data_IF_638752330801
#
_entry.id   IF_638752330801
#
_cell.length_a   1.000
_cell.length_b   1.000
_cell.length_c   1.000
_cell.angle_alpha   90.00
_cell.angle_beta   90.00
_cell.angle_gamma   90.00
#
_symmetry.space_group_name_H-M   'P 1'
#
loop_
_entity.id
_entity.type
_entity.pdbx_description
1 polymer ?
#
# COMPACT_ATOMS: atom_id res chain seq x y z
N UNK A 1 -16.67 7.67 -12.61
CA UNK A 1 -18.00 8.78 -11.84
C UNK A 1 -16.95 8.73 -10.79
N UNK A 2 -16.67 10.12 -10.54
CA UNK A 2 -16.10 10.09 -9.02
C UNK A 2 -17.25 10.72 -8.44
N UNK A 3 -17.01 10.47 -6.71
CA UNK A 3 -17.72 10.52 -5.54
C UNK A 3 -17.19 11.77 -4.72
N UNK A 4 -17.80 12.41 -3.90
CA UNK A 4 -17.18 13.55 -2.83
C UNK A 4 -17.78 13.00 -1.73
N UNK A 5 -16.26 12.47 -0.85
CA UNK A 5 -16.55 12.37 0.77
C UNK A 5 -16.25 13.63 1.57
N UNK A 6 -16.97 13.90 2.52
CA UNK A 6 -16.74 14.96 3.13
C UNK A 6 -15.64 14.59 4.55
N UNK A 7 -14.98 14.72 4.70
CA UNK A 7 -14.12 13.79 6.43
C UNK A 7 -13.74 15.57 7.45
N UNK A 8 -14.02 14.95 8.63
CA UNK A 8 -13.77 15.87 9.79
C UNK A 8 -12.33 15.24 10.06
N UNK A 9 -11.88 16.53 10.18
CA UNK A 9 -10.40 16.55 11.24
C UNK A 9 -10.34 16.96 12.81
N UNK A 10 -9.57 16.30 13.12
CA UNK A 10 -9.19 16.76 14.38
C UNK A 10 -8.01 17.97 14.52
N UNK A 11 -7.82 18.87 15.62
CA UNK A 11 -7.56 20.00 14.96
C UNK A 11 -5.50 20.05 14.99
N UNK A 12 -5.53 19.31 15.59
CA UNK A 12 -3.79 18.62 15.45
C UNK A 12 -3.30 17.75 13.83
N UNK A 13 -4.45 17.13 13.56
CA UNK A 13 -4.67 16.53 12.32
C UNK A 13 -4.70 17.01 11.68
N UNK A 14 -5.22 18.15 11.26
CA UNK A 14 -5.49 19.57 10.52
C UNK A 14 -4.61 20.05 10.12
N UNK A 15 -3.64 20.70 10.98
CA UNK A 15 -2.64 21.69 11.01
C UNK A 15 -1.39 20.69 10.53
N UNK A 16 -1.21 19.53 10.60
CA UNK A 16 -0.37 18.54 9.91
C UNK A 16 -0.76 18.57 8.41
N UNK A 17 -2.06 18.06 8.12
CA UNK A 17 -2.56 18.29 6.57
C UNK A 17 -1.97 19.61 5.84
N UNK A 18 -2.58 20.68 6.60
CA UNK A 18 -2.23 21.77 6.15
C UNK A 18 -0.68 22.62 5.73
N UNK A 19 0.35 21.82 6.92
CA UNK A 19 1.70 21.88 6.72
C UNK A 19 1.92 21.55 5.72
N UNK A 20 2.04 20.13 5.55
CA UNK A 20 2.20 19.26 4.46
C UNK A 20 1.50 19.80 2.98
N UNK A 21 0.92 20.49 2.84
CA UNK A 21 -0.11 20.70 1.90
C UNK A 21 0.52 22.00 1.26
N UNK A 22 1.15 23.00 2.00
CA UNK A 22 1.84 24.21 1.78
C UNK A 22 3.44 24.05 1.28
N UNK A 23 3.63 23.14 2.02
CA UNK A 23 5.72 22.38 1.62
C UNK A 23 5.59 22.12 0.30
N UNK A 24 4.43 21.01 -0.24
CA UNK A 24 4.12 21.03 -1.47
C UNK A 24 3.48 21.32 -2.49
N UNK A 25 3.11 22.84 -1.79
CA UNK A 25 2.30 23.40 -3.07
C UNK A 25 1.12 22.94 -3.76
N UNK A 26 0.09 21.93 -2.54
CA UNK A 26 -0.74 21.10 -3.23
C UNK A 26 -2.22 21.63 -2.20
N UNK A 27 -3.11 21.46 -2.90
CA UNK A 27 -4.57 21.17 -1.67
C UNK A 27 -4.24 20.45 -0.72
N UNK A 28 -5.23 20.95 0.41
CA UNK A 28 -5.94 20.13 1.56
C UNK A 28 -6.40 18.95 0.90
N UNK A 29 -7.46 18.94 0.41
CA UNK A 29 -7.67 17.59 -0.34
C UNK A 29 -7.34 16.83 -1.18
N UNK A 30 -6.51 17.25 -1.88
CA UNK A 30 -5.17 16.19 -2.16
C UNK A 30 -4.47 15.57 -1.39
N UNK A 31 -3.50 16.95 -0.39
CA UNK A 31 -2.77 15.39 0.58
C UNK A 31 -3.94 14.60 1.12
N UNK A 32 -4.81 14.80 1.82
CA UNK A 32 -6.27 14.22 2.44
C UNK A 32 -6.03 12.83 1.48
N UNK A 33 -6.55 12.61 0.21
CA UNK A 33 -6.85 12.18 -0.79
C UNK A 33 -5.85 11.21 -1.12
N UNK A 34 -4.41 11.39 -1.12
CA UNK A 34 -3.33 10.99 -1.33
C UNK A 34 -2.79 10.11 0.26
N UNK A 35 -2.91 10.61 1.31
CA UNK A 35 -3.38 9.70 2.40
C UNK A 35 -4.11 8.98 2.30
N UNK A 36 -4.94 8.58 2.06
CA UNK A 36 -6.25 8.04 1.86
C UNK A 36 -5.36 6.69 1.11
N UNK A 37 -5.15 7.11 -0.02
CA UNK A 37 -4.21 5.86 -0.92
C UNK A 37 -3.32 5.27 -0.31
N UNK A 38 -2.55 5.52 0.21
CA UNK A 38 -1.58 5.13 0.63
C UNK A 38 -1.77 4.63 2.31
N UNK A 39 -2.82 4.98 2.73
CA UNK A 39 -3.56 4.17 3.74
C UNK A 39 -3.92 2.74 3.14
N UNK A 40 -4.41 2.83 2.10
CA UNK A 40 -5.36 1.81 1.50
C UNK A 40 -4.65 0.71 1.09
N UNK A 41 -3.27 1.12 0.34
CA UNK A 41 -2.47 0.34 0.04
C UNK A 41 -1.86 -0.39 1.01
N UNK A 42 -1.05 0.14 2.36
CA UNK A 42 -0.64 -0.80 3.16
C UNK A 42 -1.79 -1.57 3.86
N UNK A 43 -3.03 -1.67 3.99
CA UNK A 43 -4.38 -2.17 4.07
C UNK A 43 -4.15 -3.77 3.40
N UNK A 44 -3.82 -3.30 2.01
CA UNK A 44 -3.79 -4.59 0.96
C UNK A 44 -2.15 -5.02 0.77
N UNK A 45 -0.75 -4.44 1.28
CA UNK A 45 0.37 -5.17 1.72
C UNK A 45 0.36 -6.01 2.18
N UNK A 46 -0.61 -5.56 3.59
CA UNK A 46 -0.64 -6.64 4.64
C UNK A 46 -1.58 -7.74 4.55
N UNK A 47 -2.58 -7.63 3.56
CA UNK A 47 -3.66 -8.91 3.42
C UNK A 47 -2.84 -9.57 2.50
N UNK A 48 -1.84 -8.93 1.27
CA UNK A 48 -1.00 -9.60 0.41
C UNK A 48 -0.01 -10.94 1.14
N UNK A 49 0.71 -10.01 2.29
CA UNK A 49 1.44 -10.97 3.16
C UNK A 49 0.78 -11.84 3.76
N UNK A 50 -0.46 -11.71 4.23
CA UNK A 50 -0.92 -12.76 5.25
C UNK A 50 -1.16 -14.32 3.69
N UNK A 51 -1.54 -13.57 2.81
CA UNK A 51 -2.08 -14.72 1.54
C UNK A 51 -0.52 -15.30 1.40
N UNK A 52 0.50 -14.79 1.25
CA UNK A 52 1.98 -15.61 0.84
C UNK A 52 2.23 -16.43 2.00
N UNK A 53 1.92 -15.67 3.42
CA UNK A 53 2.15 -16.52 4.43
C UNK A 53 1.70 -18.13 4.21
N UNK A 54 0.20 -18.05 4.27
CA UNK A 54 -0.46 -19.38 4.51
C UNK A 54 0.12 -20.27 2.70
N UNK A 55 0.25 -19.55 1.71
CA UNK A 55 1.12 -20.64 0.94
C UNK A 55 2.11 -20.94 1.31
N UNK A 56 3.35 -20.18 1.62
CA UNK A 56 4.68 -20.78 2.07
C UNK A 56 4.55 -21.76 3.11
N UNK A 57 3.72 -21.63 3.98
CA UNK A 57 3.66 -22.60 4.69
C UNK A 57 3.07 -24.41 4.67
N UNK A 58 2.39 -24.08 3.53
CA UNK A 58 1.98 -25.50 2.84
C UNK A 58 2.89 -25.97 1.46
N UNK A 59 3.83 -25.18 1.04
CA UNK A 59 4.79 -25.00 0.31
C UNK A 59 6.08 -25.95 0.26
N UNK A 60 5.77 -27.37 -0.21
CA UNK A 60 7.02 -27.89 -0.45
C UNK A 60 7.95 -27.55 -1.32
N UNK A 61 9.15 -26.37 -0.94
CA UNK A 61 10.10 -26.25 -1.75
C UNK A 61 11.20 -27.41 -2.44
N UNK A 62 11.52 -28.41 -1.88
CA UNK A 62 12.06 -29.51 -2.31
C UNK A 62 11.93 -30.38 -3.54
N UNK A 63 10.87 -30.05 -3.74
CA UNK A 63 9.63 -30.53 -4.57
C UNK A 63 9.16 -29.93 -6.27
N UNK A 64 8.53 -29.13 -5.62
CA UNK A 64 7.82 -27.39 -6.22
C UNK A 64 9.07 -26.74 -6.62
N UNK A 65 9.74 -26.46 -5.84
CA UNK A 65 10.44 -25.44 -5.95
C UNK A 65 11.32 -25.69 -7.50
N UNK A 66 11.36 -24.07 -7.95
CA UNK A 66 12.06 -23.91 -9.87
C UNK A 66 13.33 -23.77 -8.66
N UNK A 67 14.35 -24.01 -9.46
CA UNK A 67 15.52 -23.74 -10.02
C UNK A 67 16.11 -22.62 -10.42
N UNK A 68 17.06 -21.71 -10.38
CA UNK A 68 17.45 -20.63 -11.41
C UNK A 68 17.34 -20.51 -12.75
N UNK A 69 17.75 -21.92 -12.98
CA UNK A 69 17.87 -22.50 -14.32
C UNK A 69 16.84 -22.85 -14.63
N UNK A 70 16.02 -23.03 -14.34
CA UNK A 70 14.42 -23.50 -14.72
C UNK A 70 13.58 -22.32 -14.88
N UNK A 71 14.19 -21.36 -14.14
CA UNK A 71 13.55 -19.92 -14.39
C UNK A 71 13.69 -19.18 -15.52
N UNK A 72 15.42 -18.98 -15.43
CA UNK A 72 15.43 -18.20 -16.27
C UNK A 72 16.46 -18.59 -17.41
N UNK A 73 16.15 -19.94 -17.76
CA UNK A 73 16.85 -21.19 -19.00
C UNK A 73 18.41 -20.42 -18.60
N UNK A 74 19.07 -20.38 -18.50
CA UNK A 74 20.42 -19.95 -18.45
C UNK A 74 21.34 -21.82 -17.84
N UNK A 75 22.09 -22.25 -18.86
CA UNK A 75 22.62 -23.38 -18.47
C UNK A 75 23.96 -23.25 -18.03
#
# INVERSE_FOLDING_TARGET
>A
MTSKTLVVLEPTMRESVERIARENEISISGVCRDLIKEALDIYEDKYWSAVAAQREEGFNWRTKGLSHNKVWGKK
#
